data_IF_119650125679
#
_entry.id   IF_119650125679
#
_cell.length_a   1.000
_cell.length_b   1.000
_cell.length_c   1.000
_cell.angle_alpha   90.00
_cell.angle_beta   90.00
_cell.angle_gamma   90.00
#
_symmetry.space_group_name_H-M   'P 1'
#
loop_
_entity.id
_entity.type
_entity.pdbx_description
1 polymer ?
#
# COMPACT_ATOMS: atom_id res chain seq x y z
N UNK A 1 -10.26 22.97 -26.86
CA UNK A 1 -9.62 21.27 -27.36
C UNK A 1 -8.41 21.53 -26.87
N UNK A 2 -8.04 20.54 -25.49
CA UNK A 2 -7.02 20.55 -25.13
C UNK A 2 -7.00 18.51 -25.29
N UNK A 3 -6.19 18.21 -25.86
CA UNK A 3 -5.68 16.81 -26.21
C UNK A 3 -5.56 15.69 -25.16
N UNK A 4 -6.18 14.81 -25.10
CA UNK A 4 -6.46 13.66 -24.48
C UNK A 4 -5.27 12.60 -24.27
N UNK A 5 -4.18 12.87 -23.45
CA UNK A 5 -2.49 12.49 -23.22
C UNK A 5 -3.34 11.75 -21.82
N UNK A 6 -4.21 10.75 -21.78
CA UNK A 6 -4.23 9.57 -20.74
C UNK A 6 -3.35 8.52 -21.37
N UNK A 7 -1.95 8.60 -21.04
CA UNK A 7 -0.95 7.46 -21.11
C UNK A 7 -1.24 6.79 -19.52
N UNK A 8 -2.59 6.20 -19.24
CA UNK A 8 -2.46 5.67 -17.90
C UNK A 8 -1.96 4.14 -18.63
N UNK A 9 -0.65 3.93 -17.32
CA UNK A 9 0.33 2.44 -17.55
C UNK A 9 -0.43 1.44 -16.57
N UNK A 10 -1.03 0.78 -17.23
CA UNK A 10 -1.26 -0.22 -15.99
C UNK A 10 -0.43 -1.44 -15.63
N UNK A 11 0.21 -1.89 -15.18
CA UNK A 11 0.35 -3.69 -15.50
C UNK A 11 0.72 -4.44 -14.23
N UNK A 12 0.68 -5.39 -14.29
CA UNK A 12 0.74 -6.31 -13.11
C UNK A 12 1.86 -7.20 -12.99
N UNK A 13 1.73 -7.85 -11.71
CA UNK A 13 3.41 -8.52 -11.67
C UNK A 13 2.92 -9.23 -11.17
N UNK A 14 2.86 -10.39 -11.38
CA UNK A 14 2.33 -11.60 -11.12
C UNK A 14 4.16 -11.91 -10.06
N UNK A 15 3.34 -12.44 -8.59
CA UNK A 15 4.34 -13.11 -7.62
C UNK A 15 4.67 -14.64 -7.71
N UNK A 16 5.71 -15.67 -7.72
CA UNK A 16 5.45 -16.96 -7.88
C UNK A 16 4.95 -17.54 -6.53
N UNK A 17 5.46 -16.51 -5.17
CA UNK A 17 5.04 -16.51 -3.87
C UNK A 17 4.09 -15.19 -3.42
N UNK A 18 2.89 -16.51 -2.73
CA UNK A 18 2.01 -14.80 -1.81
C UNK A 18 3.24 -14.51 -0.76
N UNK A 19 2.97 -13.41 -0.85
CA UNK A 19 4.00 -12.87 0.39
C UNK A 19 3.20 -11.96 1.09
N UNK A 20 3.27 -11.64 2.60
CA UNK A 20 2.34 -10.37 3.48
C UNK A 20 3.90 -10.02 3.82
N UNK A 21 4.71 -9.96 3.85
CA UNK A 21 6.05 -8.91 4.29
C UNK A 21 5.48 -7.85 3.74
N UNK A 22 5.75 -6.65 4.76
CA UNK A 22 5.72 -4.91 3.78
C UNK A 22 6.93 -4.82 3.18
N UNK A 23 8.13 -5.51 3.54
CA UNK A 23 9.31 -5.65 3.06
C UNK A 23 9.24 -6.25 1.94
N UNK A 24 8.94 -7.55 1.20
CA UNK A 24 8.97 -7.80 0.04
C UNK A 24 8.08 -6.98 -0.61
N UNK A 25 6.82 -6.90 -0.19
CA UNK A 25 6.02 -6.23 -1.29
C UNK A 25 6.54 -4.67 -2.06
N UNK A 26 7.25 -4.22 -1.18
CA UNK A 26 7.93 -2.71 -1.26
C UNK A 26 8.70 -2.77 -2.39
N UNK A 27 9.68 -3.95 -2.23
CA UNK A 27 10.58 -4.34 -3.12
C UNK A 27 9.51 -4.71 -4.35
N UNK A 28 9.04 -5.45 -4.63
CA UNK A 28 8.50 -5.51 -5.57
C UNK A 28 7.52 -4.63 -6.28
N UNK A 29 6.85 -3.98 -5.64
CA UNK A 29 6.41 -2.75 -6.42
C UNK A 29 7.29 -1.43 -6.67
N UNK A 30 9.03 -1.11 -6.11
CA UNK A 30 9.64 -0.57 -6.34
C UNK A 30 9.90 -0.82 -7.68
N UNK A 31 10.19 -2.30 -8.21
CA UNK A 31 10.64 -2.86 -9.41
C UNK A 31 9.60 -2.40 -10.14
N UNK A 32 8.26 -2.90 -9.96
CA UNK A 32 7.23 -2.42 -11.11
C UNK A 32 7.23 -0.99 -11.17
N UNK A 33 7.47 0.06 -10.19
CA UNK A 33 7.87 1.11 -10.35
C UNK A 33 8.61 1.74 -11.79
N UNK A 34 9.46 1.02 -11.77
CA UNK A 34 10.85 1.67 -12.32
C UNK A 34 10.78 0.90 -13.50
N UNK A 35 9.77 0.07 -13.71
CA UNK A 35 9.75 -0.34 -15.21
C UNK A 35 9.11 0.03 -15.86
N UNK A 36 7.47 0.70 -15.29
CA UNK A 36 6.32 1.54 -15.99
C UNK A 36 6.53 2.63 -16.17
N UNK A 37 7.54 3.65 -14.74
CA UNK A 37 7.06 4.78 -14.88
C UNK A 37 8.98 5.68 -15.81
N UNK A 38 8.29 6.45 -17.11
CA UNK A 38 9.48 7.56 -17.50
C UNK A 38 9.54 8.56 -17.09
N UNK A 39 10.68 8.76 -16.32
CA UNK A 39 11.68 9.84 -14.98
C UNK A 39 10.93 10.84 -15.37
N UNK A 40 10.52 11.08 -17.28
CA UNK A 40 10.05 12.80 -17.52
C UNK A 40 9.19 13.27 -17.37
N UNK A 41 8.08 12.46 -16.91
CA UNK A 41 6.96 12.92 -16.36
C UNK A 41 6.60 12.72 -14.99
N UNK A 42 5.67 13.57 -14.82
CA UNK A 42 5.44 13.91 -13.46
C UNK A 42 4.10 12.44 -13.37
N UNK A 43 4.16 11.74 -11.87
CA UNK A 43 3.14 10.68 -11.74
C UNK A 43 2.00 11.59 -10.72
N UNK A 44 0.44 11.35 -10.62
CA UNK A 44 -0.35 12.16 -10.39
C UNK A 44 -1.19 11.49 -9.20
N UNK A 45 -1.30 9.60 -10.01
CA UNK A 45 -2.05 8.83 -9.30
C UNK A 45 -1.48 7.51 -8.83
N UNK A 46 -1.35 6.64 -8.40
CA UNK A 46 -1.01 5.45 -8.08
C UNK A 46 -2.20 4.61 -7.40
N UNK A 47 -2.44 3.82 -8.32
CA UNK A 47 -3.43 2.52 -7.99
C UNK A 47 -2.94 1.12 -7.77
N UNK A 48 -2.98 0.67 -7.03
CA UNK A 48 -2.51 -0.95 -6.46
C UNK A 48 -3.01 -1.82 -6.06
N UNK A 49 -3.68 -2.54 -6.40
CA UNK A 49 -4.54 -3.86 -6.70
C UNK A 49 -3.92 -5.35 -6.59
N UNK A 50 -4.26 -5.39 -5.25
CA UNK A 50 -4.02 -7.28 -5.10
C UNK A 50 -4.95 -8.23 -5.78
N UNK A 51 -4.58 -8.74 -6.84
CA UNK A 51 -5.22 -9.63 -7.76
C UNK A 51 -4.96 -11.19 -6.78
N UNK A 52 -5.96 -12.36 -6.72
CA UNK A 52 -5.82 -13.75 -6.33
C UNK A 52 -5.49 -13.70 -4.84
N UNK A 53 -6.22 -12.54 -4.02
CA UNK A 53 -5.34 -12.87 -2.31
C UNK A 53 -6.06 -14.14 -1.99
N UNK A 54 -5.22 -14.82 -1.13
CA UNK A 54 -5.88 -16.11 -0.73
C UNK A 54 -5.11 -16.17 0.94
N UNK A 55 -5.84 -17.13 1.62
CA UNK A 55 -6.11 -17.13 3.16
C UNK A 55 -4.69 -17.51 3.41
N UNK A 56 -4.70 -16.58 4.52
CA UNK A 56 -3.12 -17.33 5.29
C UNK A 56 -2.45 -18.36 5.94
N UNK A 57 -3.56 -19.19 5.86
CA UNK A 57 -3.85 -20.89 6.20
C UNK A 57 -1.96 -21.60 4.83
N UNK A 58 -2.13 -20.80 3.73
CA UNK A 58 -1.08 -21.68 3.07
C UNK A 58 0.21 -20.68 3.13
N UNK A 59 0.33 -20.29 4.30
CA UNK A 59 2.09 -19.76 4.54
C UNK A 59 2.87 -21.21 4.16
N UNK A 60 4.16 -20.76 3.50
CA UNK A 60 4.88 -21.32 2.73
C UNK A 60 6.06 -21.01 4.07
N UNK A 61 6.18 -21.47 5.05
CA UNK A 61 7.28 -21.04 5.77
C UNK A 61 8.56 -21.03 5.18
N UNK A 62 9.60 -20.29 4.39
CA UNK A 62 10.86 -19.95 4.70
C UNK A 62 11.78 -20.82 5.46
N UNK A 63 12.57 -21.70 5.04
CA UNK A 63 13.53 -22.14 6.11
C UNK A 63 14.21 -21.85 6.52
N UNK A 64 14.28 -20.25 6.07
CA UNK A 64 15.75 -19.21 6.49
C UNK A 64 15.00 -18.33 6.79
N UNK A 65 13.45 -18.19 7.10
CA UNK A 65 13.20 -17.01 7.37
C UNK A 65 13.28 -16.39 9.35
N UNK A 66 13.33 -16.07 9.59
CA UNK A 66 13.41 -15.24 10.90
C UNK A 66 11.80 -15.54 11.55
N UNK A 67 11.60 -16.59 11.89
CA UNK A 67 10.13 -16.61 12.65
C UNK A 67 9.70 -15.55 13.69
N UNK A 68 10.70 -15.45 14.27
CA UNK A 68 10.56 -14.29 16.00
C UNK A 68 9.79 -12.93 14.84
N UNK A 69 11.00 -12.29 14.00
CA UNK A 69 10.37 -11.11 13.13
C UNK A 69 9.16 -11.08 12.36
N UNK A 70 9.03 -11.98 11.61
CA UNK A 70 7.62 -12.50 11.01
C UNK A 70 7.05 -12.26 11.91
N UNK A 71 6.51 -12.62 13.51
CA UNK A 71 5.17 -12.93 14.14
C UNK A 71 5.60 -11.19 14.88
N UNK A 72 6.45 -10.62 14.87
CA UNK A 72 6.55 -9.07 15.69
C UNK A 72 6.11 -8.32 14.54
N UNK A 73 6.38 -8.28 13.22
CA UNK A 73 5.84 -7.61 12.23
C UNK A 73 3.85 -7.83 12.05
N UNK A 74 3.87 -9.01 12.39
CA UNK A 74 1.93 -9.30 12.27
C UNK A 74 1.48 -8.92 13.44
N UNK A 75 2.32 -8.96 14.68
CA UNK A 75 1.48 -8.52 15.99
C UNK A 75 1.37 -7.03 15.78
N UNK A 76 2.33 -5.89 14.88
CA UNK A 76 2.57 -5.14 14.60
C UNK A 76 1.09 -4.25 13.64
N UNK A 77 0.83 -5.38 12.43
CA UNK A 77 -0.05 -4.75 11.47
C UNK A 77 -1.41 -5.21 11.64
N UNK A 78 -1.52 -6.09 12.79
CA UNK A 78 -2.96 -6.17 13.61
C UNK A 78 -3.37 -5.15 14.68
N UNK A 79 -2.20 -4.79 15.05
CA UNK A 79 -2.40 -3.43 15.95
C UNK A 79 -2.97 -2.59 16.08
N UNK A 80 -2.05 -2.13 14.73
CA UNK A 80 -2.26 -0.54 13.71
C UNK A 80 -3.87 -1.17 13.33
N UNK A 81 -4.33 -2.24 12.78
CA UNK A 81 -5.59 -2.82 12.07
C UNK A 81 -6.93 -2.56 13.30
N UNK A 82 -6.73 -2.84 14.42
CA UNK A 82 -7.49 -2.99 15.66
C UNK A 82 -7.65 -1.29 16.22
N UNK A 83 -6.51 -0.36 16.31
CA UNK A 83 -6.73 0.83 16.81
C UNK A 83 -7.32 2.15 15.57
N UNK A 84 -7.00 0.99 14.16
CA UNK A 84 -7.42 2.43 13.53
C UNK A 84 -9.45 2.00 13.77
N UNK A 85 -9.66 0.32 13.76
CA UNK A 85 -11.40 0.26 13.95
C UNK A 85 -12.09 0.80 15.11
N UNK A 86 -11.13 0.77 16.17
CA UNK A 86 -11.77 1.20 17.76
C UNK A 86 -11.49 3.04 17.61
N UNK A 87 -10.40 3.59 17.48
CA UNK A 87 -10.41 4.84 17.08
C UNK A 87 -10.11 5.92 15.93
N UNK A 88 -10.70 5.20 14.55
CA UNK A 88 -10.90 5.56 13.75
C UNK A 88 -9.59 5.55 12.54
N UNK A 89 -9.68 6.36 11.25
CA UNK A 89 -8.49 6.15 10.71
C UNK A 89 -7.55 7.31 10.53
N UNK A 90 -8.03 8.35 11.67
CA UNK A 90 -7.19 9.18 11.97
C UNK A 90 -5.88 9.04 13.16
N UNK A 91 -6.24 7.74 13.82
CA UNK A 91 -5.76 7.16 15.10
C UNK A 91 -4.41 7.09 15.08
N UNK A 92 -4.18 6.40 13.78
CA UNK A 92 -2.31 6.27 13.35
C UNK A 92 -2.52 6.29 12.13
N UNK A 93 -1.26 7.45 12.18
CA UNK A 93 -0.90 7.95 10.68
C UNK A 93 0.94 7.84 10.11
N UNK A 94 1.14 7.23 9.07
CA UNK A 94 2.76 8.10 8.80
C UNK A 94 3.14 9.30 8.99
N UNK A 95 4.24 9.59 9.53
CA UNK A 95 4.67 10.80 9.49
C UNK A 95 4.79 11.81 8.27
N UNK A 96 4.93 11.35 7.06
CA UNK A 96 4.80 12.09 5.60
C UNK A 96 2.74 12.56 5.74
N UNK A 97 2.31 12.02 6.65
CA UNK A 97 0.86 12.25 6.53
C UNK A 97 0.61 13.73 7.07
N UNK A 98 1.41 14.46 8.14
CA UNK A 98 2.04 15.42 8.57
C UNK A 98 2.17 16.88 7.85
N UNK A 99 3.24 16.26 6.38
CA UNK A 99 3.44 17.64 5.58
C UNK A 99 2.21 18.34 4.93
N UNK A 100 3.02 19.85 4.66
CA UNK A 100 1.72 20.95 4.36
C UNK A 100 1.09 20.51 3.04
N UNK A 101 1.55 19.42 2.43
CA UNK A 101 0.74 18.99 1.32
C UNK A 101 -0.27 18.19 1.58
N UNK A 102 -0.05 17.02 2.30
CA UNK A 102 -0.56 15.84 2.71
C UNK A 102 -2.06 16.02 2.92
N UNK A 103 -2.78 14.99 2.18
CA UNK A 103 -4.63 15.64 2.03
C UNK A 103 -4.99 14.61 3.13
N UNK A 104 -4.46 13.53 3.51
CA UNK A 104 -5.06 11.98 4.19
C UNK A 104 -5.68 12.40 5.17
N UNK A 105 -5.32 13.67 6.67
CA UNK A 105 -5.78 13.71 7.39
C UNK A 105 -6.89 14.34 7.18
N UNK A 106 -7.27 15.59 6.05
CA UNK A 106 -8.68 16.08 6.11
C UNK A 106 -9.36 14.65 5.06
N UNK A 107 -8.85 14.29 4.18
CA UNK A 107 -9.49 13.27 3.21
C UNK A 107 -10.25 12.04 4.13
N UNK A 108 -9.67 11.53 4.88
CA UNK A 108 -10.09 10.72 6.23
C UNK A 108 -11.58 11.19 7.29
N UNK A 109 -11.79 12.50 7.22
CA UNK A 109 -13.09 13.33 7.71
C UNK A 109 -14.05 13.20 6.31
N UNK A 110 -13.72 13.19 5.15
CA UNK A 110 -14.94 13.58 4.45
C UNK A 110 -15.78 12.43 4.56
N UNK A 111 -16.83 12.35 4.29
CA UNK A 111 -18.16 11.46 4.29
C UNK A 111 -18.57 11.80 2.81
N UNK A 112 -18.63 10.39 1.80
CA UNK A 112 -18.75 10.72 0.51
C UNK A 112 -18.54 11.97 -0.15
N UNK A 113 -17.41 12.64 0.10
CA UNK A 113 -16.57 13.78 -0.53
C UNK A 113 -16.78 14.99 -0.36
N UNK A 114 -17.86 15.41 0.63
CA UNK A 114 -17.93 16.24 1.67
C UNK A 114 -17.72 16.28 3.10
N UNK A 115 -17.50 17.59 3.11
CA UNK A 115 -17.33 17.77 4.76
C UNK A 115 -18.35 17.42 5.72
N UNK A 116 -18.77 16.60 6.31
CA UNK A 116 -19.43 16.06 7.47
C UNK A 116 -19.33 17.67 8.95
#
# INVERSE_FOLDING_TARGET
MREKGQTEVAKTLETPVFSRGIEILTEKLELLYKKIINPNYPVRQIGISFGNVKDEIYEQFDLFANQEDIEKEKRVQEALVQIRNKYGKNAVLKGMNFYEKATQRKRNGLVGGHNA
#
